data_IF_846485364197
#
_entry.id   IF_846485364197
#
_cell.length_a   1.000
_cell.length_b   1.000
_cell.length_c   1.000
_cell.angle_alpha   90.00
_cell.angle_beta   90.00
_cell.angle_gamma   90.00
#
_symmetry.space_group_name_H-M   'P 1'
#
loop_
_entity.id
_entity.type
_entity.pdbx_description
1 polymer ?
#
# COMPACT_ATOMS: atom_id res chain seq x y z
N UNK A 1 -5.49 6.84 -4.37
CA UNK A 1 -6.24 5.33 -4.43
C UNK A 1 -6.04 4.35 -3.64
N UNK A 2 -4.53 4.30 -3.25
CA UNK A 2 -4.90 2.89 -1.58
C UNK A 2 -5.35 3.37 -0.98
N UNK A 3 -6.11 4.15 -0.25
CA UNK A 3 -6.95 4.90 0.78
C UNK A 3 -8.30 4.28 0.74
N UNK A 4 -8.68 4.92 -0.75
CA UNK A 4 -10.04 4.40 -1.51
C UNK A 4 -10.61 3.00 -1.64
N UNK A 5 -9.22 2.37 -1.89
CA UNK A 5 -9.80 0.53 -2.03
C UNK A 5 -9.96 -0.06 -0.77
N UNK A 6 -8.49 0.36 0.38
CA UNK A 6 -8.76 -0.10 1.91
C UNK A 6 -9.85 0.31 2.63
N UNK A 7 -10.53 1.06 2.34
CA UNK A 7 -11.61 2.08 2.84
C UNK A 7 -12.71 1.34 2.55
N UNK A 8 -13.03 0.80 1.43
CA UNK A 8 -14.49 0.47 0.71
C UNK A 8 -14.18 -1.41 0.83
N UNK A 9 -12.93 -2.13 1.66
CA UNK A 9 -12.84 -2.81 1.75
C UNK A 9 -13.73 -3.54 2.92
N UNK A 10 -14.68 -4.80 2.15
CA UNK A 10 -16.00 -5.40 3.42
C UNK A 10 -14.96 -5.85 4.53
N UNK A 11 -14.05 -6.64 4.46
CA UNK A 11 -13.46 -7.00 5.58
C UNK A 11 -11.78 -6.97 5.29
N UNK A 12 -11.47 -7.10 6.53
CA UNK A 12 -9.68 -7.27 6.66
C UNK A 12 -9.47 -9.26 6.93
N UNK A 13 -8.58 -9.82 5.71
CA UNK A 13 -8.47 -10.82 6.00
C UNK A 13 -7.36 -10.93 6.89
N UNK A 14 -6.51 -10.69 6.61
CA UNK A 14 -4.66 -10.61 7.19
C UNK A 14 -4.05 -8.78 7.20
N UNK A 15 -3.25 -8.90 8.43
CA UNK A 15 -2.46 -7.70 8.30
C UNK A 15 -1.09 -8.24 9.12
N UNK A 16 0.09 -7.79 8.24
CA UNK A 16 1.47 -8.18 8.94
C UNK A 16 1.91 -7.06 8.71
N UNK A 17 2.30 -6.48 9.65
CA UNK A 17 3.02 -4.77 10.00
C UNK A 17 4.50 -5.49 10.27
N UNK A 18 5.15 -6.89 10.16
CA UNK A 18 6.37 -6.85 9.95
C UNK A 18 6.89 -7.01 8.60
N UNK A 19 6.22 -7.74 7.45
CA UNK A 19 6.23 -7.92 5.93
C UNK A 19 5.60 -6.52 5.90
N UNK A 20 4.96 -5.56 5.95
CA UNK A 20 4.02 -4.43 5.67
C UNK A 20 3.34 -4.92 4.47
N UNK A 21 2.47 -5.62 4.56
CA UNK A 21 1.29 -6.55 4.27
C UNK A 21 -0.29 -6.64 4.68
N UNK A 22 -1.06 -6.37 4.07
CA UNK A 22 -2.43 -5.90 3.71
C UNK A 22 -3.37 -6.69 3.16
N UNK A 23 -4.34 -7.84 3.86
CA UNK A 23 -4.84 -8.12 2.73
C UNK A 23 -6.45 -8.02 2.98
N UNK A 24 -7.19 -7.83 2.36
CA UNK A 24 -8.55 -7.97 2.52
C UNK A 24 -9.61 -8.20 1.08
N UNK A 25 -10.95 -8.51 1.84
CA UNK A 25 -11.82 -8.58 0.77
C UNK A 25 -12.59 -7.28 0.38
N UNK A 26 -12.37 -7.20 -0.71
CA UNK A 26 -12.55 -6.56 -1.88
C UNK A 26 -13.92 -5.81 -2.04
N UNK A 27 -15.06 -5.19 -2.46
CA UNK A 27 -16.18 -4.88 -2.41
C UNK A 27 -17.02 -6.00 -3.75
N UNK A 28 -15.77 -6.17 -4.88
CA UNK A 28 -15.68 -7.56 -5.41
C UNK A 28 -16.34 -8.54 -4.75
N UNK A 29 -15.64 -9.09 -3.85
CA UNK A 29 -15.63 -10.30 -2.63
C UNK A 29 -14.52 -10.92 -2.87
N UNK A 30 -13.29 -10.56 -3.52
CA UNK A 30 -12.27 -11.22 -4.19
C UNK A 30 -10.93 -10.87 -2.81
N UNK A 31 -10.24 -11.85 -2.37
CA UNK A 31 -8.97 -11.24 -1.39
C UNK A 31 -7.37 -10.56 -2.26
N UNK A 32 -8.10 -9.32 -1.73
CA UNK A 32 -6.60 -8.57 -2.64
C UNK A 32 -5.49 -7.90 -1.43
N UNK A 33 -4.37 -8.59 -2.33
CA UNK A 33 -3.05 -8.02 -0.93
C UNK A 33 -2.35 -6.65 -1.58
N UNK A 34 -2.30 -6.02 -0.68
CA UNK A 34 -1.55 -4.58 -1.58
C UNK A 34 -0.13 -5.21 -0.29
N UNK A 35 1.11 -4.51 -0.85
CA UNK A 35 2.62 -4.96 -0.18
C UNK A 35 3.28 -4.10 -1.05
N UNK A 36 4.60 -3.75 -0.78
CA UNK A 36 5.74 -3.40 -1.65
C UNK A 36 6.57 -4.50 -2.05
N UNK A 37 6.55 -4.38 -3.43
CA UNK A 37 7.41 -5.06 -4.38
C UNK A 37 8.81 -4.35 -4.46
N UNK A 38 9.68 -4.89 -3.96
CA UNK A 38 10.98 -4.31 -3.49
C UNK A 38 11.69 -4.40 -4.69
N UNK A 39 11.57 -5.54 -6.07
CA UNK A 39 12.32 -5.69 -6.49
C UNK A 39 11.80 -4.38 -7.70
N UNK A 40 11.29 -3.47 -8.12
CA UNK A 40 10.04 -2.29 -8.68
C UNK A 40 10.14 -1.10 -7.82
N UNK A 41 10.55 -1.59 -6.99
CA UNK A 41 10.28 -0.32 -5.86
C UNK A 41 8.54 0.37 -5.83
N UNK A 42 7.48 -0.90 -6.48
CA UNK A 42 6.30 0.10 -6.18
C UNK A 42 5.41 -0.80 -5.52
N UNK A 43 4.16 0.05 -5.01
CA UNK A 43 3.40 -0.64 -4.31
C UNK A 43 2.34 -1.56 -5.34
N UNK A 44 2.36 -2.66 -5.03
CA UNK A 44 1.59 -3.56 -5.81
C UNK A 44 0.02 -4.36 -5.45
N UNK A 45 -0.57 -4.63 -6.10
CA UNK A 45 -2.19 -5.11 -5.25
C UNK A 45 -2.13 -6.01 -6.24
N UNK A 46 -2.75 -7.66 -5.68
CA UNK A 46 -2.67 -8.87 -6.41
C UNK A 46 -3.76 -9.25 -5.61
N UNK A 47 -5.14 -9.52 -6.48
CA UNK A 47 -6.41 -9.84 -6.30
C UNK A 47 -6.18 -11.21 -7.05
N UNK A 48 -7.41 -12.57 -6.92
CA UNK A 48 -7.31 -13.43 -7.85
C UNK A 48 -7.83 -12.96 -8.92
N UNK A 49 -8.27 -11.88 -9.97
CA UNK A 49 -8.48 -11.63 -10.35
C UNK A 49 -8.07 -10.21 -11.27
N UNK A 50 -7.23 -9.74 -10.48
CA UNK A 50 -6.13 -8.68 -11.15
C UNK A 50 -4.90 -8.68 -9.88
N UNK A 51 -3.60 -8.22 -11.43
CA UNK A 51 -2.31 -8.24 -10.41
C UNK A 51 -1.91 -6.69 -11.37
N UNK A 52 -1.31 -5.98 -10.44
CA UNK A 52 -1.38 -4.72 -11.12
C UNK A 52 -0.33 -3.93 -9.74
N UNK A 53 0.31 -2.37 -10.33
CA UNK A 53 1.09 -1.73 -9.50
C UNK A 53 0.14 -0.98 -9.09
N UNK A 54 -0.43 0.08 -8.19
CA UNK A 54 -1.07 1.20 -7.68
C UNK A 54 -0.21 2.30 -7.45
N UNK A 55 1.59 2.39 -7.64
CA UNK A 55 2.27 3.34 -8.08
C UNK A 55 2.55 3.63 -9.37
N UNK A 56 2.28 4.95 -9.97
CA UNK A 56 2.93 4.99 -11.62
C UNK A 56 4.05 4.36 -11.81
N UNK A 57 4.44 3.77 -13.20
CA UNK A 57 5.71 3.41 -13.50
C UNK A 57 7.10 4.56 -13.47
N UNK A 58 6.72 5.89 -13.35
CA UNK A 58 7.88 7.14 -13.25
C UNK A 58 8.16 7.40 -11.84
N UNK A 59 7.68 6.43 -10.60
CA UNK A 59 7.62 7.08 -9.40
C UNK A 59 7.74 5.91 -8.48
N UNK A 60 9.19 5.91 -7.65
CA UNK A 60 9.43 4.76 -6.70
C UNK A 60 8.82 4.97 -5.29
N UNK A 61 9.35 4.39 -4.65
CA UNK A 61 8.05 4.05 -3.32
C UNK A 61 9.63 3.36 -2.33
N UNK A 62 10.49 4.55 -1.93
CA UNK A 62 11.62 4.29 -1.08
C UNK A 62 11.34 3.59 0.30
N UNK A 63 10.12 3.84 0.83
CA UNK A 63 9.47 3.24 2.18
C UNK A 63 8.27 3.04 2.32
N UNK A 64 7.60 2.03 2.36
CA UNK A 64 6.06 1.35 2.73
C UNK A 64 6.20 0.74 3.81
N UNK A 65 5.17 1.63 5.42
CA UNK A 65 5.15 0.86 6.15
C UNK A 65 3.62 0.96 6.57
N UNK A 66 3.30 -0.73 7.06
CA UNK A 66 1.97 -1.14 7.73
C UNK A 66 1.90 -0.96 8.95
N UNK A 67 0.66 -0.49 9.10
CA UNK A 67 0.97 -0.69 11.09
C UNK A 67 -0.54 -0.89 11.24
N UNK A 68 -1.03 -1.91 12.01
CA UNK A 68 -2.28 -2.18 12.35
C UNK A 68 -2.66 -2.51 13.52
N UNK A 69 -3.55 -1.88 14.42
CA UNK A 69 -4.38 -1.60 15.76
C UNK A 69 -5.71 -2.06 15.75
N UNK A 70 -6.08 -2.51 16.86
CA UNK A 70 -4.52 -3.05 18.13
C UNK A 70 -3.66 -4.00 17.85
N UNK A 71 -3.83 -5.00 16.90
CA UNK A 71 -2.85 -5.68 16.11
C UNK A 71 -3.12 -6.26 15.40
N UNK A 72 -2.36 -7.29 14.71
CA UNK A 72 -2.30 -7.98 13.38
C UNK A 72 -3.38 -8.74 12.87
N UNK A 73 -3.77 -9.27 14.09
CA UNK A 73 -4.80 -10.56 13.77
C UNK A 73 -6.54 -10.04 13.98
N UNK A 74 -6.54 -8.62 14.52
CA UNK A 74 -7.73 -7.91 14.55
C UNK A 74 -7.49 -6.40 14.60
N UNK A 75 -7.32 -5.91 13.28
CA UNK A 75 -6.81 -4.62 13.28
C UNK A 75 -8.05 -3.73 13.14
N UNK A 76 -8.85 -2.86 13.91
CA UNK A 76 -9.48 -1.86 13.53
C UNK A 76 -9.44 -0.76 13.07
N UNK A 77 -8.10 -0.27 12.77
CA UNK A 77 -7.25 0.62 12.20
C UNK A 77 -5.94 0.19 11.30
N UNK A 78 -5.61 0.87 10.27
CA UNK A 78 -4.79 0.31 9.30
C UNK A 78 -4.07 1.82 8.97
N UNK A 79 -2.56 2.08 9.55
CA UNK A 79 -1.92 3.14 9.37
C UNK A 79 -0.88 2.60 7.89
N UNK A 80 -1.15 3.45 6.74
CA UNK A 80 -0.25 3.07 6.03
C UNK A 80 0.43 4.65 6.04
N UNK A 81 2.26 4.51 5.69
CA UNK A 81 2.83 5.09 5.80
C UNK A 81 3.41 5.04 4.76
N UNK A 82 4.23 5.93 3.62
CA UNK A 82 4.75 5.84 2.49
C UNK A 82 5.68 7.07 2.16
N UNK A 83 7.22 7.00 1.30
CA UNK A 83 7.32 7.92 0.69
C UNK A 83 7.50 7.55 -0.89
N UNK A 84 7.38 8.57 -1.57
CA UNK A 84 7.58 8.33 -2.97
C UNK A 84 8.39 9.69 -3.70
N UNK A 85 9.30 9.34 -4.40
CA UNK A 85 10.33 9.99 -5.30
C UNK A 85 10.22 9.81 -6.69
N UNK A 86 10.98 10.38 -7.62
CA UNK A 86 10.67 10.36 -8.99
C UNK A 86 11.68 9.10 -9.45
N UNK A 87 11.22 8.03 -10.50
CA UNK A 87 12.34 7.37 -10.59
C UNK A 87 13.79 7.32 -11.52
N UNK A 88 14.84 7.18 -11.48
CA UNK A 88 15.93 7.11 -11.63
C UNK A 88 16.06 6.53 -13.60
N UNK A 89 15.01 7.66 -14.07
CA UNK A 89 15.28 6.77 -15.55
C UNK A 89 15.85 8.00 -16.35
N UNK A 90 16.57 8.69 -16.22
CA UNK A 90 17.46 9.48 -17.08
C UNK A 90 18.28 10.11 -15.98
N UNK A 91 19.22 9.68 -16.80
CA UNK A 91 21.46 9.96 -15.92
C UNK A 91 21.35 11.47 -16.13
N UNK A 92 20.53 12.22 -15.70
CA UNK A 92 20.63 13.72 -15.56
C UNK A 92 20.55 13.75 -13.48
N UNK A 93 21.50 14.58 -13.22
CA UNK A 93 22.38 15.37 -12.40
C UNK A 93 21.56 15.23 -11.17
N UNK A 94 22.36 15.00 -10.54
CA UNK A 94 21.39 14.12 -8.65
C UNK A 94 21.64 15.34 -7.80
N UNK A 95 20.56 16.73 -8.15
CA UNK A 95 20.07 17.56 -7.84
C UNK A 95 18.51 17.46 -7.12
N UNK A 96 18.71 16.74 -6.22
CA UNK A 96 17.26 17.11 -5.56
C UNK A 96 15.95 16.11 -5.49
N UNK A 97 16.07 15.25 -6.18
CA UNK A 97 14.28 14.62 -6.67
C UNK A 97 13.66 14.80 -5.05
N UNK A 98 12.63 15.93 -4.78
CA UNK A 98 12.06 15.72 -3.83
C UNK A 98 11.36 14.01 -3.38
N UNK A 99 11.59 13.87 -2.09
CA UNK A 99 10.51 12.49 -1.48
C UNK A 99 9.72 13.45 -0.58
N UNK A 100 8.66 12.61 -1.19
CA UNK A 100 7.55 13.50 -0.80
C UNK A 100 6.93 12.29 0.30
N UNK A 101 6.48 12.63 1.60
CA UNK A 101 6.06 11.10 2.37
C UNK A 101 4.52 11.29 2.89
N UNK A 102 3.70 10.61 2.83
CA UNK A 102 2.41 10.69 2.89
C UNK A 102 1.62 9.55 4.33
N UNK A 103 1.39 9.91 4.70
CA UNK A 103 0.66 8.63 6.19
C UNK A 103 -1.19 9.07 6.27
N UNK A 104 -1.13 8.20 6.15
CA UNK A 104 -2.86 8.01 6.14
C UNK A 104 -3.30 7.01 7.36
N UNK A 105 -4.43 7.08 8.09
CA UNK A 105 -5.36 5.73 9.29
C UNK A 105 -6.63 5.69 8.16
N UNK A 106 -6.58 4.54 8.20
CA UNK A 106 -7.98 3.90 7.64
C UNK A 106 -8.24 3.06 8.19
N UNK A 107 -9.88 3.48 8.67
CA UNK A 107 -10.92 2.75 9.51
C UNK A 107 -11.80 1.73 8.45
N UNK A 108 -11.80 0.63 9.01
CA UNK A 108 -12.76 -0.30 7.88
C UNK A 108 -14.60 -0.07 7.83
N UNK A 109 -15.55 0.31 7.04
CA UNK A 109 -16.58 0.60 7.28
C UNK A 109 -16.82 -0.59 7.54
N UNK A 110 -16.86 -1.08 9.08
CA UNK A 110 -17.94 -2.27 9.29
C UNK A 110 -19.19 -2.08 9.07
N UNK A 111 -20.20 -2.98 8.05
CA UNK A 111 -21.60 -3.16 7.64
C UNK A 111 -22.09 -4.07 8.42
#
# INVERSE_FOLDING_TARGET
QIQTIVRNAKSVSSCDSTNDSLSFIGPDGYTTTISLDTDVARIASVSAAYAGYLTPADLEIPSFNITCSPNDSAPELVYLDFSIKKANNDGARSSEDPVLSFKSAIQFRNN
#
